data_IF_920682095057
#
_entry.id   IF_920682095057
#
_cell.length_a   1.000
_cell.length_b   1.000
_cell.length_c   1.000
_cell.angle_alpha   90.00
_cell.angle_beta   90.00
_cell.angle_gamma   90.00
#
_symmetry.space_group_name_H-M   'P 1'
#
loop_
_entity.id
_entity.type
_entity.pdbx_description
1 polymer ?
#
# COMPACT_ATOMS: atom_id res chain seq x y z
N UNK A 1 -9.73 0.47 10.36
CA UNK A 1 -9.75 0.43 8.70
C UNK A 1 -10.37 -0.91 8.08
N UNK A 2 -11.69 -1.23 7.46
CA UNK A 2 -11.53 -2.04 6.09
C UNK A 2 -11.99 -1.96 4.99
N UNK A 3 -10.88 -2.21 4.18
CA UNK A 3 -10.89 -2.41 2.34
C UNK A 3 -11.24 -3.32 2.29
N UNK A 4 -11.99 -3.67 0.97
CA UNK A 4 -12.53 -4.30 -0.04
C UNK A 4 -11.65 -4.99 -1.04
N UNK A 5 -10.05 -5.16 -1.26
CA UNK A 5 -9.80 -4.88 -2.76
C UNK A 5 -9.98 -5.48 -3.71
N UNK A 6 -10.31 -4.71 -5.01
CA UNK A 6 -10.27 -5.52 -6.05
C UNK A 6 -9.22 -5.02 -6.96
N UNK A 7 -8.45 -4.20 -6.96
CA UNK A 7 -6.91 -4.11 -7.55
C UNK A 7 -5.77 -3.63 -6.81
N UNK A 8 -4.75 -4.77 -6.87
CA UNK A 8 -3.34 -4.28 -6.48
C UNK A 8 -2.24 -4.07 -7.29
N UNK A 9 -1.85 -3.05 -7.39
CA UNK A 9 -0.81 -2.12 -7.87
C UNK A 9 0.96 -2.54 -6.70
N UNK A 10 1.48 -2.25 -7.42
CA UNK A 10 2.92 -2.88 -6.87
C UNK A 10 3.68 -2.15 -8.12
N UNK A 11 5.06 -1.24 -7.77
CA UNK A 11 6.07 -0.37 -8.29
C UNK A 11 6.90 -0.11 -7.66
N UNK A 12 7.79 -0.98 -8.67
CA UNK A 12 9.48 -0.63 -7.87
C UNK A 12 10.01 -0.66 -8.63
N UNK A 13 10.44 1.06 -8.61
CA UNK A 13 11.58 2.05 -9.17
C UNK A 13 12.60 2.80 -9.07
N UNK A 14 13.47 3.38 -9.26
CA UNK A 14 14.66 3.79 -9.20
C UNK A 14 14.99 4.54 -7.77
N UNK A 15 14.01 5.03 -7.83
CA UNK A 15 13.35 5.85 -6.94
C UNK A 15 12.35 5.73 -5.29
N UNK A 16 12.33 4.58 -5.71
CA UNK A 16 11.15 4.00 -4.22
C UNK A 16 10.53 2.73 -4.61
N UNK A 17 10.19 2.02 -3.51
CA UNK A 17 8.82 1.21 -3.79
C UNK A 17 7.38 1.48 -3.23
N UNK A 18 6.50 0.67 -3.95
CA UNK A 18 5.02 1.33 -3.69
C UNK A 18 4.41 0.48 -3.72
N UNK A 19 3.07 -0.33 -2.66
CA UNK A 19 2.39 -1.21 -3.27
C UNK A 19 1.09 -0.06 -2.57
N UNK A 20 0.24 -0.69 -4.09
CA UNK A 20 -1.42 0.07 -3.18
C UNK A 20 -2.59 -1.04 -3.47
N UNK A 21 -3.33 -0.77 -2.21
CA UNK A 21 -4.99 -2.04 -2.34
C UNK A 21 -5.59 -0.98 -2.55
N UNK A 22 -6.69 -1.04 -3.90
CA UNK A 22 -7.95 -0.18 -3.63
C UNK A 22 -9.22 -0.82 -4.07
N UNK A 23 -10.29 -0.19 -3.55
CA UNK A 23 -11.58 -0.59 -3.94
C UNK A 23 -12.24 -0.23 -5.03
N UNK A 24 -11.31 0.32 -6.17
CA UNK A 24 -11.34 0.84 -7.47
C UNK A 24 -10.38 0.16 -8.22
N UNK A 25 -10.71 -0.37 -9.55
CA UNK A 25 -9.41 -0.20 -10.35
C UNK A 25 -8.90 1.01 -11.04
N UNK A 26 -7.94 1.33 -11.28
CA UNK A 26 -7.82 2.71 -11.97
C UNK A 26 -7.94 2.92 -12.81
N UNK A 27 -8.41 4.02 -13.27
CA UNK A 27 -9.51 4.34 -14.45
C UNK A 27 -8.28 5.15 -15.65
N UNK A 28 -7.00 5.36 -15.22
CA UNK A 28 -5.90 6.10 -16.55
C UNK A 28 -6.22 6.82 -16.90
N UNK A 29 -6.04 6.45 -18.69
CA UNK A 29 -6.89 7.45 -19.58
C UNK A 29 -8.05 7.81 -19.47
N UNK A 30 -9.08 6.91 -19.35
CA UNK A 30 -10.24 7.49 -18.74
C UNK A 30 -10.43 8.52 -17.60
N UNK A 31 -9.68 9.13 -16.80
CA UNK A 31 -10.20 10.49 -16.26
C UNK A 31 -9.80 11.17 -16.96
N UNK A 32 -9.24 11.39 -18.31
CA UNK A 32 -8.69 12.80 -19.20
C UNK A 32 -10.07 13.56 -18.92
N UNK A 33 -11.20 13.02 -19.46
CA UNK A 33 -12.66 13.80 -19.60
C UNK A 33 -13.61 14.05 -17.87
N UNK A 34 -12.98 13.90 -16.86
CA UNK A 34 -13.28 13.82 -15.69
C UNK A 34 -12.97 15.00 -15.12
N UNK A 35 -13.85 15.69 -14.16
CA UNK A 35 -13.61 16.74 -13.43
C UNK A 35 -13.25 16.28 -12.30
N UNK A 36 -12.33 17.33 -11.29
CA UNK A 36 -11.79 16.95 -10.36
C UNK A 36 -12.33 16.29 -9.02
N UNK A 37 -13.45 16.40 -9.14
CA UNK A 37 -15.07 15.58 -8.19
C UNK A 37 -15.12 14.48 -8.27
N UNK A 38 -14.76 14.74 -9.69
CA UNK A 38 -15.49 13.09 -10.63
C UNK A 38 -14.67 11.71 -9.97
N UNK A 39 -13.38 12.49 -9.96
CA UNK A 39 -11.77 12.00 -9.99
C UNK A 39 -11.76 11.13 -8.43
N UNK A 40 -12.16 12.29 -7.77
CA UNK A 40 -12.11 11.86 -6.23
C UNK A 40 -13.45 10.62 -5.68
N UNK A 41 -14.22 10.82 -6.52
CA UNK A 41 -15.33 10.26 -6.20
C UNK A 41 -15.09 8.65 -6.87
N UNK A 42 -13.84 8.77 -7.64
CA UNK A 42 -13.99 7.45 -8.50
C UNK A 42 -12.62 6.58 -8.07
N UNK A 43 -11.79 7.32 -6.80
CA UNK A 43 -10.66 6.36 -6.54
C UNK A 43 -11.41 5.75 -5.48
N UNK A 44 -12.47 5.49 -5.11
CA UNK A 44 -12.50 4.37 -3.62
C UNK A 44 -11.95 4.66 -2.44
N UNK A 45 -11.91 3.12 -1.69
CA UNK A 45 -10.91 3.16 -0.64
C UNK A 45 -9.95 2.59 -1.03
N UNK A 46 -8.97 3.13 -0.72
CA UNK A 46 -7.43 2.88 -0.92
C UNK A 46 -6.81 2.91 0.63
N UNK A 47 -4.98 1.80 0.01
CA UNK A 47 -4.65 2.15 0.86
C UNK A 47 -3.34 1.80 0.03
N UNK A 48 -2.40 2.78 0.24
CA UNK A 48 -0.62 3.06 -0.08
C UNK A 48 -0.11 2.89 0.39
N UNK A 49 1.26 2.45 0.68
CA UNK A 49 2.36 2.30 1.46
C UNK A 49 3.71 2.46 0.31
N UNK A 50 4.47 3.57 0.50
CA UNK A 50 5.91 3.41 0.30
C UNK A 50 7.06 4.00 0.99
N UNK A 51 7.66 3.26 0.09
CA UNK A 51 9.19 3.17 0.57
C UNK A 51 9.98 4.42 0.16
N UNK A 52 10.47 5.48 0.05
CA UNK A 52 11.67 6.14 -0.65
C UNK A 52 12.67 6.25 -0.57
N UNK A 53 13.55 5.93 -1.24
CA UNK A 53 14.76 5.60 -1.23
C UNK A 53 15.51 6.83 -1.05
N UNK A 54 16.79 6.81 -0.15
CA UNK A 54 17.44 7.99 0.29
C UNK A 54 18.33 8.65 -0.45
N UNK A 55 18.47 10.12 -1.09
CA UNK A 55 18.82 10.40 -2.06
C UNK A 55 20.48 11.11 -1.89
N UNK A 56 20.29 11.11 -0.23
CA UNK A 56 22.01 11.31 0.25
C UNK A 56 22.59 10.20 0.98
N UNK A 57 23.92 10.43 1.26
CA UNK A 57 24.10 9.59 1.94
C UNK A 57 24.11 9.43 3.63
N UNK A 58 23.43 10.94 3.82
CA UNK A 58 23.09 11.17 5.19
C UNK A 58 21.49 10.70 5.94
N UNK A 59 20.76 10.48 4.69
CA UNK A 59 19.38 10.02 4.70
C UNK A 59 18.96 8.90 4.75
N UNK A 60 17.91 8.63 5.95
CA UNK A 60 17.34 7.08 5.82
C UNK A 60 16.15 6.76 5.22
N UNK A 61 15.92 5.54 4.86
CA UNK A 61 14.46 5.23 3.96
C UNK A 61 13.60 6.00 4.84
N UNK A 62 12.29 6.37 3.69
CA UNK A 62 11.55 6.98 4.64
C UNK A 62 10.01 6.20 3.89
N UNK A 63 9.25 5.49 4.99
CA UNK A 63 8.70 4.60 4.67
C UNK A 63 6.88 5.34 4.86
N UNK A 64 5.95 5.68 4.21
CA UNK A 64 4.71 6.53 4.24
C UNK A 64 3.42 5.52 4.16
N UNK A 65 2.41 5.73 4.35
CA UNK A 65 1.34 4.96 4.28
C UNK A 65 0.15 6.19 4.46
N UNK A 66 -0.99 5.91 3.62
CA UNK A 66 -1.73 6.71 3.80
C UNK A 66 -3.15 6.26 2.79
N UNK A 67 -4.01 7.04 2.96
CA UNK A 67 -5.19 6.10 2.69
C UNK A 67 -6.49 7.01 2.06
N UNK A 68 -7.68 6.60 1.66
CA UNK A 68 -8.29 8.04 1.33
C UNK A 68 -9.20 8.72 2.77
N UNK A 69 -9.01 8.60 3.68
CA UNK A 69 -9.19 9.02 5.00
C UNK A 69 -7.73 9.96 5.42
N UNK A 70 -7.57 11.14 5.53
CA UNK A 70 -6.70 11.53 5.41
C UNK A 70 -6.15 11.69 7.27
N UNK A 71 -7.38 11.47 8.46
CA UNK A 71 -6.49 11.13 10.02
C UNK A 71 -5.99 9.60 9.57
N UNK A 72 -6.15 8.62 8.56
CA UNK A 72 -5.18 7.36 8.51
C UNK A 72 -4.17 7.96 7.54
N UNK A 73 -2.78 8.32 7.55
CA UNK A 73 -1.86 8.95 6.96
C UNK A 73 -0.57 9.41 7.63
N UNK A 74 0.30 9.34 7.32
CA UNK A 74 1.42 9.17 8.04
C UNK A 74 2.93 7.84 8.02
N UNK A 75 3.94 8.65 8.53
CA UNK A 75 4.95 8.13 8.84
C UNK A 75 5.23 6.46 9.52
N UNK A 76 5.31 5.73 8.75
CA UNK A 76 5.63 4.45 9.42
C UNK A 76 6.82 4.21 10.24
N UNK A 77 6.99 4.09 11.82
CA UNK A 77 7.76 3.90 12.42
C UNK A 77 7.44 2.77 13.61
N UNK A 78 6.77 2.05 14.11
CA UNK A 78 6.11 1.13 14.79
C UNK A 78 5.30 0.44 14.35
N UNK A 79 4.83 -0.35 13.39
CA UNK A 79 3.79 -1.06 12.73
C UNK A 79 4.37 -2.58 12.46
N UNK A 80 2.77 -3.14 12.36
CA UNK A 80 2.96 -4.70 12.13
C UNK A 80 2.74 -5.34 10.83
N UNK A 81 2.77 -5.58 9.77
CA UNK A 81 2.14 -6.12 8.30
C UNK A 81 1.91 -7.39 8.50
N UNK A 82 0.73 -7.96 8.75
CA UNK A 82 0.50 -9.59 8.13
C UNK A 82 -0.36 -9.95 6.47
N UNK A 83 0.54 -10.54 6.07
CA UNK A 83 0.15 -10.69 4.45
C UNK A 83 -0.33 -12.45 4.80
N UNK A 84 -1.39 -12.75 3.82
CA UNK A 84 -2.15 -14.08 3.65
C UNK A 84 -2.87 -14.12 2.44
N UNK A 85 -3.45 -15.38 1.71
CA UNK A 85 -4.01 -15.30 0.84
C UNK A 85 -5.02 -14.65 0.68
N UNK A 86 -5.63 -14.70 1.52
CA UNK A 86 -7.38 -13.41 1.60
C UNK A 86 -6.90 -12.13 2.37
N UNK A 87 -6.25 -11.86 3.39
CA UNK A 87 -5.87 -10.83 3.97
C UNK A 87 -4.73 -10.35 3.85
N UNK A 88 -4.77 -8.95 4.05
CA UNK A 88 -3.18 -7.95 4.45
C UNK A 88 -3.62 -7.04 5.55
N UNK A 89 -2.61 -6.78 6.63
CA UNK A 89 -3.40 -6.14 7.82
C UNK A 89 -1.93 -5.28 7.73
N UNK A 90 -2.47 -3.65 8.12
CA UNK A 90 -1.28 -2.92 8.17
C UNK A 90 -1.82 -2.48 10.15
N UNK A 91 -0.91 -2.82 11.07
CA UNK A 91 -1.11 -2.59 12.47
C UNK A 91 -0.49 -1.47 12.96
N UNK A 92 -1.13 -0.47 13.52
CA UNK A 92 -0.65 0.81 14.10
C UNK A 92 -0.93 1.11 15.07
N UNK A 93 -0.05 1.77 16.25
CA UNK A 93 -0.02 1.83 17.19
C UNK A 93 -1.40 2.32 17.94
N UNK A 94 -2.31 2.76 17.19
CA UNK A 94 -3.74 3.69 17.31
C UNK A 94 -4.98 2.84 16.73
N UNK A 95 -4.60 1.69 15.70
CA UNK A 95 -5.10 0.89 15.51
C UNK A 95 -5.00 -0.02 14.15
N UNK A 96 -5.58 -0.07 13.22
CA UNK A 96 -5.27 -1.41 12.39
C UNK A 96 -6.52 -1.23 10.98
N UNK A 97 -5.62 -1.26 9.67
CA UNK A 97 -5.68 -1.11 8.46
C UNK A 97 -6.19 -2.71 7.91
N UNK A 98 -7.49 -3.29 7.86
CA UNK A 98 -7.71 -4.49 7.23
C UNK A 98 -8.23 -4.31 5.95
N UNK A 99 -7.46 -5.40 4.85
CA UNK A 99 -7.45 -5.10 3.40
C UNK A 99 -7.56 -6.86 2.97
N UNK A 100 -9.15 -7.38 2.69
CA UNK A 100 -9.22 -8.14 2.07
C UNK A 100 -8.86 -8.35 0.91
N UNK A 101 -8.35 -9.13 0.39
CA UNK A 101 -7.37 -9.71 -0.94
C UNK A 101 -7.63 -10.79 -1.22
N UNK A 102 -8.01 -10.73 -3.08
CA UNK A 102 -8.06 -12.05 -3.51
C UNK A 102 -7.25 -12.06 -4.79
N UNK A 103 -5.33 -11.82 -4.69
CA UNK A 103 -4.53 -12.17 -5.39
C UNK A 103 -4.46 -13.39 -5.91
N UNK A 104 -4.40 -13.17 -7.49
CA UNK A 104 -3.49 -14.44 -8.46
C UNK A 104 -2.42 -14.54 -7.83
N UNK A 105 -2.05 -16.19 -8.29
CA UNK A 105 -0.74 -16.38 -7.71
C UNK A 105 0.56 -15.84 -7.66
N UNK A 106 0.56 -14.55 -9.17
CA UNK A 106 0.79 -13.83 -9.58
C UNK A 106 1.57 -13.08 -8.98
N UNK A 107 0.39 -12.44 -8.64
CA UNK A 107 0.22 -10.94 -7.58
C UNK A 107 0.53 -11.07 -6.38
N UNK A 108 0.05 -12.30 -5.84
CA UNK A 108 0.49 -12.81 -4.90
C UNK A 108 2.43 -13.58 -3.92
N UNK A 109 2.58 -13.56 -5.32
CA UNK A 109 4.38 -13.98 -5.46
C UNK A 109 4.85 -12.96 -5.43
N UNK A 110 4.27 -11.97 -6.37
CA UNK A 110 5.10 -10.22 -6.38
C UNK A 110 4.74 -9.83 -4.90
N UNK A 111 3.69 -9.81 -4.27
CA UNK A 111 3.28 -9.22 -2.83
C UNK A 111 4.77 -9.66 -1.84
N UNK A 112 4.69 -11.23 -1.88
CA UNK A 112 6.22 -11.95 -0.99
C UNK A 112 7.30 -11.64 -1.25
N UNK A 113 7.53 -10.44 -2.51
CA UNK A 113 8.43 -10.64 -2.96
C UNK A 113 9.13 -8.85 -2.37
N UNK A 114 7.54 -7.70 -2.47
CA UNK A 114 8.09 -7.08 -2.55
C UNK A 114 7.89 -6.06 -1.11
N UNK A 115 7.21 -6.90 -0.25
CA UNK A 115 6.71 -6.61 1.09
C UNK A 115 7.97 -6.58 2.09
N UNK A 116 8.94 -7.59 1.80
CA UNK A 116 10.42 -7.25 2.71
C UNK A 116 11.52 -6.48 1.92
N UNK A 117 11.19 -6.11 0.82
CA UNK A 117 11.53 -4.88 0.20
C UNK A 117 11.66 -3.29 0.77
N UNK A 118 9.99 -3.14 0.72
CA UNK A 118 9.21 -1.57 1.47
C UNK A 118 9.57 -1.87 2.76
N UNK A 119 9.58 -2.62 3.56
CA UNK A 119 9.43 -2.66 4.74
C UNK A 119 11.41 -2.60 5.11
N UNK A 120 12.12 -2.83 4.55
CA UNK A 120 13.78 -2.60 4.82
C UNK A 120 13.67 -3.05 5.98
N UNK A 121 13.73 -4.42 6.59
CA UNK A 121 13.68 -4.59 7.51
C UNK A 121 13.19 -3.71 8.95
N UNK A 122 12.51 -2.50 9.15
CA UNK A 122 11.94 -2.18 9.87
C UNK A 122 10.51 -2.52 10.07
N UNK A 123 9.80 -2.48 10.98
CA UNK A 123 8.34 -3.11 11.94
C UNK A 123 8.95 -4.35 11.93
N UNK A 124 7.78 -5.18 12.21
CA UNK A 124 7.45 -6.60 11.53
C UNK A 124 6.46 -7.00 10.65
N UNK A 125 7.11 -7.45 9.37
CA UNK A 125 6.51 -8.79 8.61
C UNK A 125 6.39 -10.05 8.78
N UNK A 126 5.11 -10.06 8.66
CA UNK A 126 4.84 -11.75 8.71
C UNK A 126 4.24 -12.13 7.62
N UNK A 127 4.34 -13.64 6.94
CA UNK A 127 3.96 -13.84 5.36
C UNK A 127 3.60 -14.83 5.94
N UNK A 128 2.34 -15.88 5.87
CA UNK A 128 1.77 -17.17 6.18
C UNK A 128 1.15 -17.27 4.78
N UNK A 129 1.97 -18.64 4.24
CA UNK A 129 1.53 -19.48 3.43
C UNK A 129 0.26 -20.08 3.63
#
# INVERSE_FOLDING_TARGET
MKIKCIEISINDEDLGCQVTFSEKKDLGEETANMTVQEIIDSIGRYLLIQRSYPEFEDESDYIYFETHDEEFAGELSDYEMVLSRELFELKLFDGKIEVLINPTDKEYSELKKILPILTNKTGKLTIND
#
